data_IF_941425625693
#
_entry.id   IF_941425625693
#
_cell.length_a   1.000
_cell.length_b   1.000
_cell.length_c   1.000
_cell.angle_alpha   90.00
_cell.angle_beta   90.00
_cell.angle_gamma   90.00
#
_symmetry.space_group_name_H-M   'P 1'
#
loop_
_entity.id
_entity.type
_entity.pdbx_description
1 polymer ?
#
# COMPACT_ATOMS: atom_id res chain seq x y z
N UNK A 1 16.96 3.76 -21.13
CA UNK A 1 16.56 4.66 -19.91
C UNK A 1 17.63 4.07 -18.84
N UNK A 2 17.80 4.60 -17.81
CA UNK A 2 18.39 4.00 -16.51
C UNK A 2 17.58 4.01 -15.25
N UNK A 3 17.83 3.04 -14.74
CA UNK A 3 16.86 2.58 -13.59
C UNK A 3 17.10 3.91 -12.07
N UNK A 4 18.05 4.32 -12.26
CA UNK A 4 17.82 6.18 -11.40
C UNK A 4 16.70 7.39 -12.11
N UNK A 5 16.45 7.06 -13.43
CA UNK A 5 15.49 7.77 -14.25
C UNK A 5 13.68 7.32 -13.65
N UNK A 6 13.81 6.46 -13.90
CA UNK A 6 12.85 5.28 -12.91
C UNK A 6 12.45 6.00 -11.91
N UNK A 7 13.62 5.34 -10.84
CA UNK A 7 13.39 5.66 -9.35
C UNK A 7 13.10 7.26 -9.03
N UNK A 8 13.85 8.59 -9.64
CA UNK A 8 12.99 9.58 -9.67
C UNK A 8 12.09 9.99 -9.61
N UNK A 9 11.31 9.87 -11.32
CA UNK A 9 9.98 9.89 -11.29
C UNK A 9 9.09 9.44 -9.75
N UNK A 10 9.54 7.68 -9.87
CA UNK A 10 8.52 7.53 -8.28
C UNK A 10 8.81 8.40 -7.33
N UNK A 11 10.29 9.19 -7.12
CA UNK A 11 10.83 10.02 -6.10
C UNK A 11 10.12 11.41 -6.45
N UNK A 12 9.54 11.86 -7.25
CA UNK A 12 9.27 13.12 -8.13
C UNK A 12 7.47 13.13 -7.90
N UNK A 13 6.85 11.88 -7.52
CA UNK A 13 5.04 11.37 -7.16
C UNK A 13 5.14 11.58 -5.83
N UNK A 14 6.06 10.20 -4.97
CA UNK A 14 6.25 9.75 -3.74
C UNK A 14 7.23 10.35 -3.43
N UNK A 15 7.82 11.64 -2.89
CA UNK A 15 8.87 11.99 -2.43
C UNK A 15 9.37 10.97 -1.22
N UNK A 16 10.40 10.64 -1.16
CA UNK A 16 11.22 10.01 0.35
C UNK A 16 11.08 10.33 1.71
N UNK A 17 10.78 12.08 1.91
CA UNK A 17 10.96 12.73 2.98
C UNK A 17 9.38 12.87 3.51
N UNK A 18 8.18 11.94 2.79
CA UNK A 18 7.39 11.11 3.42
C UNK A 18 6.98 10.62 3.57
N UNK A 19 8.30 9.61 3.60
CA UNK A 19 8.07 8.56 4.69
C UNK A 19 8.35 8.80 6.25
N UNK A 20 7.83 7.51 7.08
CA UNK A 20 7.67 7.35 8.26
C UNK A 20 8.99 7.34 8.94
N UNK A 21 9.24 7.65 9.86
CA UNK A 21 10.81 7.71 10.76
C UNK A 21 11.17 6.19 10.68
N UNK A 22 10.38 5.23 10.75
CA UNK A 22 10.75 3.76 10.92
C UNK A 22 10.89 3.23 9.68
N UNK A 23 10.57 3.85 8.31
CA UNK A 23 10.84 3.45 6.79
C UNK A 23 11.82 3.37 6.15
N UNK A 24 11.89 2.23 5.52
CA UNK A 24 13.19 2.13 4.42
C UNK A 24 12.57 2.27 3.09
N UNK A 25 12.00 3.64 2.63
CA UNK A 25 11.76 3.46 1.22
C UNK A 25 12.63 3.64 0.28
N UNK A 26 12.90 3.45 -1.36
CA UNK A 26 13.64 4.25 -1.96
C UNK A 26 14.51 2.79 -2.42
N UNK A 27 15.54 3.25 -3.24
CA UNK A 27 16.69 1.49 -3.81
C UNK A 27 17.13 1.16 -2.86
N UNK A 28 16.48 -0.25 -2.57
CA UNK A 28 17.01 -1.53 -1.87
C UNK A 28 18.39 -2.26 -2.07
N UNK A 29 18.53 -2.37 -3.24
CA UNK A 29 19.03 -3.01 -4.27
C UNK A 29 19.62 -2.69 -5.56
N UNK A 30 20.85 -3.18 -5.53
CA UNK A 30 21.24 -2.59 -7.29
C UNK A 30 21.70 -1.55 -7.64
N UNK A 31 22.27 -1.42 -9.57
CA UNK A 31 23.08 -0.17 -9.52
C UNK A 31 21.60 0.84 -10.36
N UNK A 32 21.98 1.77 -9.66
CA UNK A 32 21.15 2.84 -10.40
C UNK A 32 21.25 3.61 -11.62
N UNK A 33 22.96 3.51 -11.80
CA UNK A 33 23.43 3.71 -13.13
C UNK A 33 22.94 2.77 -14.47
N UNK A 34 22.44 1.70 -14.67
CA UNK A 34 22.36 0.17 -15.32
C UNK A 34 21.43 1.01 -16.23
N UNK A 35 20.88 0.22 -17.42
CA UNK A 35 19.64 0.13 -18.54
C UNK A 35 18.74 -0.60 -17.71
N UNK A 36 17.43 -0.14 -17.74
CA UNK A 36 16.69 -0.51 -17.04
C UNK A 36 15.50 -1.39 -18.54
N UNK A 37 15.98 -2.97 -18.72
CA UNK A 37 15.39 -3.96 -19.77
C UNK A 37 14.14 -4.04 -19.33
N UNK A 38 13.55 -4.03 -18.23
CA UNK A 38 12.09 -3.69 -18.26
C UNK A 38 12.06 -3.95 -16.48
N UNK A 39 9.99 -3.17 -16.00
CA UNK A 39 9.96 -3.36 -14.40
C UNK A 39 9.10 -4.13 -14.32
N UNK A 40 9.04 -4.88 -13.01
CA UNK A 40 8.10 -6.07 -12.46
C UNK A 40 7.40 -5.16 -11.20
N UNK A 41 5.83 -5.46 -11.13
CA UNK A 41 5.45 -4.74 -10.49
C UNK A 41 5.11 -5.59 -9.02
N UNK A 42 5.34 -5.33 -8.04
CA UNK A 42 4.45 -6.34 -6.89
C UNK A 42 3.90 -5.63 -5.76
N UNK A 43 3.64 -6.01 -4.71
CA UNK A 43 3.38 -5.98 -3.27
C UNK A 43 4.11 -5.95 -2.62
N UNK A 44 4.84 -7.01 -2.57
CA UNK A 44 6.16 -7.82 -1.72
C UNK A 44 6.92 -8.49 -2.78
N UNK A 45 8.21 -8.03 -2.20
CA UNK A 45 9.09 -8.86 -2.82
C UNK A 45 9.52 -10.49 -2.42
N UNK A 46 9.20 -11.52 -2.98
CA UNK A 46 9.63 -13.04 -2.61
C UNK A 46 10.48 -13.82 -3.85
N UNK A 47 11.35 -14.59 -3.33
CA UNK A 47 12.43 -15.60 -4.23
C UNK A 47 11.60 -15.43 -5.60
N UNK A 48 10.30 -16.05 -5.48
CA UNK A 48 9.07 -16.09 -6.52
C UNK A 48 8.95 -15.18 -7.47
N UNK A 49 9.23 -14.03 -6.92
CA UNK A 49 8.95 -12.45 -7.84
C UNK A 49 10.15 -12.28 -8.34
N UNK A 50 11.24 -12.39 -7.75
CA UNK A 50 12.83 -12.52 -8.48
C UNK A 50 13.01 -13.44 -9.57
N UNK A 51 12.47 -14.70 -9.37
CA UNK A 51 12.53 -15.41 -10.42
C UNK A 51 11.63 -15.05 -11.73
N UNK A 52 10.33 -14.83 -11.06
CA UNK A 52 9.42 -14.05 -12.25
C UNK A 52 9.94 -12.67 -13.22
N UNK A 53 11.16 -11.85 -12.40
CA UNK A 53 11.60 -10.78 -12.90
C UNK A 53 12.42 -11.37 -13.98
N UNK A 54 13.19 -12.44 -13.19
CA UNK A 54 14.40 -12.74 -14.08
C UNK A 54 13.86 -13.94 -15.66
N UNK A 55 12.69 -14.21 -15.30
CA UNK A 55 12.25 -14.83 -16.22
C UNK A 55 11.83 -14.01 -17.47
N UNK A 56 11.00 -12.75 -17.32
CA UNK A 56 10.76 -12.15 -18.14
C UNK A 56 11.89 -11.23 -18.73
N UNK A 57 13.38 -11.49 -17.97
CA UNK A 57 14.71 -10.68 -19.02
C UNK A 57 14.23 -8.78 -18.25
N UNK A 58 13.44 -8.59 -17.09
CA UNK A 58 13.44 -7.58 -16.56
C UNK A 58 14.54 -7.11 -15.69
N UNK A 59 15.16 -6.44 -15.09
CA UNK A 59 16.09 -6.01 -14.63
C UNK A 59 15.69 -5.05 -13.61
N UNK A 60 14.37 -4.56 -13.42
CA UNK A 60 14.01 -3.84 -11.57
C UNK A 60 12.57 -4.89 -11.23
N UNK A 61 12.71 -4.77 -10.00
CA UNK A 61 11.51 -4.56 -9.40
C UNK A 61 11.33 -3.32 -8.52
N UNK A 62 9.68 -3.02 -8.98
CA UNK A 62 9.45 -2.22 -8.40
C UNK A 62 7.99 -2.37 -6.95
N UNK A 63 8.06 -2.38 -5.54
CA UNK A 63 7.62 -3.11 -4.56
C UNK A 63 6.97 -2.26 -4.15
N UNK A 64 5.87 -2.37 -3.43
CA UNK A 64 5.49 -1.33 -2.15
C UNK A 64 5.85 -1.66 -0.78
N UNK A 65 6.11 -2.90 -0.24
CA UNK A 65 6.64 -3.04 0.91
C UNK A 65 8.48 -3.02 0.82
N UNK A 66 9.37 -2.56 1.54
CA UNK A 66 10.86 -2.65 1.33
C UNK A 66 11.25 -3.95 1.70
N UNK A 67 11.80 -5.03 1.03
CA UNK A 67 12.55 -6.17 1.18
C UNK A 67 13.58 -6.13 2.48
N UNK A 68 14.39 -4.41 2.58
CA UNK A 68 15.40 -4.42 3.64
C UNK A 68 14.52 -3.12 4.81
N UNK A 69 13.24 -3.78 5.24
CA UNK A 69 12.64 -2.96 5.98
C UNK A 69 13.45 -2.63 7.52
N UNK A 70 14.17 -3.56 8.07
CA UNK A 70 15.34 -3.55 8.73
C UNK A 70 16.77 -3.86 8.01
N UNK A 71 17.70 -3.11 8.94
CA UNK A 71 18.63 -3.44 8.49
C UNK A 71 19.42 -5.25 8.80
N UNK A 72 20.16 -5.40 7.67
CA UNK A 72 20.66 -6.50 7.70
C UNK A 72 22.40 -6.85 7.85
N UNK A 73 22.02 -7.54 8.96
CA UNK A 73 24.04 -7.71 9.52
C UNK A 73 24.70 -8.53 8.63
N UNK A 74 24.14 -9.66 8.03
CA UNK A 74 25.02 -10.84 7.43
C UNK A 74 24.13 -11.29 6.26
N UNK A 75 24.66 -11.69 5.43
CA UNK A 75 24.09 -12.38 3.79
C UNK A 75 24.09 -13.75 3.73
N UNK A 76 23.23 -14.55 4.41
CA UNK A 76 23.19 -16.07 4.03
C UNK A 76 22.01 -16.29 3.48
N UNK A 77 21.85 -17.41 3.64
CA UNK A 77 20.19 -18.09 3.11
C UNK A 77 19.73 -18.46 4.39
N UNK A 78 19.65 -17.86 5.50
CA UNK A 78 19.00 -18.17 6.62
C UNK A 78 17.30 -17.72 7.26
N UNK A 79 17.34 -16.46 5.87
CA UNK A 79 15.82 -16.03 5.80
C UNK A 79 15.44 -15.64 4.63
N UNK A 80 14.35 -15.55 4.65
CA UNK A 80 13.86 -15.50 3.44
C UNK A 80 14.28 -13.89 2.74
N UNK A 81 14.56 -12.88 3.30
CA UNK A 81 15.34 -11.76 3.10
C UNK A 81 16.73 -11.57 2.85
N UNK A 82 17.58 -12.74 3.47
CA UNK A 82 18.78 -12.74 2.82
C UNK A 82 19.02 -13.90 1.74
N UNK A 83 17.98 -14.79 1.25
CA UNK A 83 18.10 -15.45 0.03
C UNK A 83 17.76 -14.40 -0.91
N UNK A 84 16.30 -13.59 -0.61
CA UNK A 84 16.03 -12.64 -1.81
C UNK A 84 16.78 -11.55 -2.21
N UNK A 85 17.71 -11.30 -1.38
CA UNK A 85 19.40 -10.14 -1.57
C UNK A 85 19.89 -10.91 -2.73
N UNK A 86 20.01 -12.19 -2.25
CA UNK A 86 21.39 -12.69 -2.51
C UNK A 86 20.99 -13.47 -4.22
N UNK A 87 19.50 -13.57 -4.08
CA UNK A 87 19.05 -14.00 -5.62
C UNK A 87 19.42 -12.48 -6.42
N UNK A 88 19.02 -11.84 -6.19
CA UNK A 88 18.49 -10.57 -6.71
C UNK A 88 19.95 -9.91 -7.13
N UNK A 89 20.55 -10.04 -6.44
CA UNK A 89 22.20 -9.57 -7.07
C UNK A 89 23.13 -10.50 -7.95
N UNK A 90 22.60 -12.07 -7.31
CA UNK A 90 23.27 -12.80 -8.38
C UNK A 90 22.32 -12.59 -10.16
N UNK A 91 20.85 -12.52 -10.17
CA UNK A 91 20.29 -12.12 -11.39
C UNK A 91 20.19 -10.89 -11.90
N UNK A 92 21.39 -9.56 -11.15
CA UNK A 92 21.45 -8.47 -10.94
C UNK A 92 20.00 -7.70 -11.99
N UNK A 93 18.85 -7.77 -10.83
CA UNK A 93 18.01 -7.44 -10.33
C UNK A 93 17.71 -6.15 -9.28
N UNK A 94 17.59 -4.96 -9.71
CA UNK A 94 17.62 -3.86 -8.69
C UNK A 94 15.89 -4.11 -8.29
N UNK A 95 16.15 -3.22 -7.17
CA UNK A 95 14.37 -4.03 -6.25
C UNK A 95 14.64 -1.83 -5.94
N UNK A 96 13.04 -1.24 -6.01
CA UNK A 96 13.16 -0.13 -5.74
C UNK A 96 11.84 -0.29 -4.69
N UNK A 97 11.66 0.24 -3.19
CA UNK A 97 10.21 0.35 -2.84
C UNK A 97 9.75 1.63 -2.64
N UNK A 98 8.33 1.63 -3.18
CA UNK A 98 7.79 2.74 -2.62
C UNK A 98 6.61 2.39 -1.50
N UNK A 99 6.41 3.43 -0.40
CA UNK A 99 6.35 2.30 0.94
C UNK A 99 5.20 3.41 1.48
N UNK A 100 5.49 3.96 2.62
CA UNK A 100 4.89 5.06 3.28
C UNK A 100 5.04 6.26 2.79
N UNK A 101 5.72 6.26 2.14
CA UNK A 101 6.03 7.77 1.43
C UNK A 101 4.94 7.55 0.04
N UNK A 102 4.60 6.61 -0.01
CA UNK A 102 3.74 6.71 -1.48
C UNK A 102 2.24 6.90 -1.00
N UNK A 103 1.96 5.84 0.50
CA UNK A 103 0.84 5.99 1.19
C UNK A 103 0.38 7.39 1.72
N UNK A 104 1.36 8.08 1.94
CA UNK A 104 1.55 9.69 2.05
C UNK A 104 1.44 10.79 1.37
N UNK A 105 1.55 10.25 -0.08
CA UNK A 105 1.53 11.03 -1.12
C UNK A 105 0.24 11.55 -1.39
N UNK A 106 -0.19 12.81 -2.14
CA UNK A 106 -1.47 13.00 -2.70
C UNK A 106 -1.40 12.09 -4.08
N UNK A 107 -2.51 11.54 -4.22
CA UNK A 107 -2.67 10.55 -5.57
C UNK A 107 -2.02 9.11 -5.09
N UNK A 108 -1.47 9.15 -3.79
CA UNK A 108 -1.45 7.70 -3.84
C UNK A 108 -2.39 6.50 -3.58
N UNK A 109 -1.72 5.43 -2.34
CA UNK A 109 -2.15 4.29 -1.84
C UNK A 109 -3.94 4.69 -1.51
N UNK A 110 -3.95 5.71 -0.05
CA UNK A 110 -5.05 5.96 0.11
C UNK A 110 -6.49 6.24 -0.58
N UNK A 111 -5.59 7.29 -1.43
CA UNK A 111 -6.20 7.44 -2.97
C UNK A 111 -6.88 6.85 -4.13
N UNK A 112 -6.23 5.37 -4.04
CA UNK A 112 -6.78 4.57 -5.02
C UNK A 112 -7.95 3.52 -3.88
N UNK A 113 -7.67 3.52 -2.79
CA UNK A 113 -8.58 2.62 -1.94
C UNK A 113 -9.77 3.83 -1.79
N UNK A 114 -9.68 4.97 -1.25
CA UNK A 114 -10.73 5.85 -1.86
C UNK A 114 -11.57 5.99 -3.02
N UNK A 115 -11.08 5.91 -4.48
CA UNK A 115 -11.45 6.14 -5.92
C UNK A 115 -12.14 4.89 -6.08
N UNK A 116 -11.78 3.74 -5.47
CA UNK A 116 -12.63 2.42 -5.29
C UNK A 116 -13.98 2.75 -4.66
N UNK A 117 -13.93 2.93 -3.35
CA UNK A 117 -14.78 2.93 -2.77
C UNK A 117 -16.12 3.86 -2.98
N UNK A 118 -15.41 4.93 -3.93
CA UNK A 118 -16.49 5.97 -4.66
C UNK A 118 -16.26 6.86 -3.52
N UNK A 119 -16.03 7.52 -2.63
CA UNK A 119 -15.25 8.62 -2.14
C UNK A 119 -15.37 10.04 -2.25
N UNK A 120 -15.71 10.75 -2.40
CA UNK A 120 -15.81 12.18 -2.61
C UNK A 120 -15.27 13.16 -1.65
N UNK A 121 -15.13 14.70 -1.96
CA UNK A 121 -14.42 15.34 -0.95
C UNK A 121 -13.57 14.84 0.06
N UNK A 122 -12.16 14.34 -0.80
CA UNK A 122 -11.51 13.87 0.04
C UNK A 122 -10.31 14.93 0.61
N UNK A 123 -10.27 14.58 2.46
CA UNK A 123 -9.09 15.61 3.12
C UNK A 123 -8.78 14.48 4.16
N UNK A 124 -7.10 14.75 3.87
CA UNK A 124 -6.15 14.45 5.27
C UNK A 124 -6.84 13.96 6.57
N UNK A 125 -6.67 12.63 6.59
CA UNK A 125 -7.26 12.41 7.88
C UNK A 125 -6.30 12.80 9.05
N UNK A 126 -4.84 12.62 8.79
CA UNK A 126 -3.56 13.14 9.45
C UNK A 126 -2.82 13.83 8.39
N UNK A 127 -3.32 15.48 8.38
CA UNK A 127 -1.89 16.07 7.32
C UNK A 127 -0.96 16.27 8.11
N UNK A 128 -0.01 15.98 7.13
CA UNK A 128 1.62 16.45 7.47
C UNK A 128 1.75 18.41 8.08
N UNK A 129 1.88 18.40 8.51
CA UNK A 129 2.44 20.04 8.38
C UNK A 129 3.20 20.64 7.32
N UNK A 130 2.67 21.64 6.56
CA UNK A 130 2.64 22.31 5.47
C UNK A 130 3.34 21.38 4.57
N UNK A 131 2.53 20.31 4.47
CA UNK A 131 2.69 20.08 3.49
C UNK A 131 1.44 19.51 2.68
N UNK A 132 1.42 19.06 0.90
CA UNK A 132 0.11 18.47 0.96
C UNK A 132 0.14 16.98 0.93
N UNK A 133 0.27 16.93 1.94
CA UNK A 133 0.60 15.42 2.31
C UNK A 133 -0.51 15.04 3.77
N UNK A 134 -0.19 13.65 3.87
CA UNK A 134 -0.43 12.67 5.24
C UNK A 134 -0.85 11.40 5.18
N UNK A 135 -1.49 11.24 6.55
CA UNK A 135 -1.73 9.46 6.34
C UNK A 135 -3.58 9.44 6.40
N UNK A 136 -3.65 8.27 6.27
CA UNK A 136 -5.59 8.18 6.10
C UNK A 136 -6.04 9.29 5.16
N UNK A 137 -7.06 8.76 4.75
CA UNK A 137 -8.14 10.27 4.24
C UNK A 137 -9.31 9.79 4.83
N UNK A 138 -10.20 11.00 4.99
CA UNK A 138 -11.42 11.02 5.20
C UNK A 138 -12.48 11.77 3.91
N UNK A 139 -13.33 11.13 4.06
CA UNK A 139 -14.14 11.65 3.03
C UNK A 139 -15.96 11.36 3.02
N UNK A 140 -16.39 11.46 2.05
CA UNK A 140 -18.06 11.54 2.46
C UNK A 140 -18.79 10.09 0.75
N UNK A 141 -19.33 9.41 1.01
CA UNK A 141 -19.96 8.36 0.53
C UNK A 141 -21.12 9.74 -0.48
N UNK A 142 -21.54 9.06 -1.59
CA UNK A 142 -22.62 10.32 -2.74
C UNK A 142 -23.62 10.64 -1.85
N UNK A 143 -24.36 9.40 -0.93
CA UNK A 143 -25.72 9.52 -0.21
C UNK A 143 -25.32 8.69 1.36
N UNK A 144 -25.91 8.74 2.55
CA UNK A 144 -26.01 7.89 3.64
C UNK A 144 -26.26 6.38 3.05
N UNK A 145 -25.77 5.33 3.41
CA UNK A 145 -26.34 4.00 3.25
C UNK A 145 -26.24 3.12 4.60
N UNK A 146 -26.74 2.34 4.63
CA UNK A 146 -26.66 0.83 5.69
C UNK A 146 -25.09 0.49 5.84
N UNK A 147 -25.01 0.41 6.83
CA UNK A 147 -23.18 -0.12 7.49
C UNK A 147 -23.11 -0.85 6.72
N UNK A 148 -23.54 -2.39 7.42
CA UNK A 148 -23.35 -3.70 7.40
C UNK A 148 -23.68 -4.03 5.67
N UNK A 149 -24.61 -3.14 4.78
CA UNK A 149 -24.84 -3.38 3.39
C UNK A 149 -23.71 -2.99 2.75
N UNK A 150 -22.88 -1.60 2.96
CA UNK A 150 -21.59 -1.29 2.69
C UNK A 150 -20.66 -2.01 2.49
N UNK A 151 -20.64 -2.35 3.94
CA UNK A 151 -19.78 -3.33 4.41
C UNK A 151 -19.34 -4.55 3.29
N UNK A 152 -20.73 -5.55 3.25
CA UNK A 152 -20.39 -6.11 2.40
C UNK A 152 -20.33 -6.46 1.11
N UNK A 153 -20.76 -4.93 0.42
CA UNK A 153 -19.96 -4.46 -1.23
C UNK A 153 -18.58 -4.39 -0.68
N UNK A 154 -18.10 -3.66 0.08
CA UNK A 154 -16.50 -3.31 0.30
C UNK A 154 -16.31 -4.66 0.31
N UNK A 155 -16.45 -5.88 0.87
CA UNK A 155 -15.57 -7.27 1.00
C UNK A 155 -15.77 -7.71 -0.27
N UNK A 156 -16.74 -7.46 -0.98
CA UNK A 156 -16.85 -8.01 -2.47
C UNK A 156 -15.85 -7.36 -3.73
N UNK A 157 -16.11 -5.92 -3.47
CA UNK A 157 -15.17 -5.38 -4.20
C UNK A 157 -13.65 -5.53 -3.97
N UNK A 158 -12.98 -5.36 -2.72
CA UNK A 158 -11.73 -5.83 -2.80
C UNK A 158 -11.44 -7.10 -2.79
N UNK A 159 -12.26 -8.19 -3.03
CA UNK A 159 -12.13 -9.50 -2.89
C UNK A 159 -11.37 -10.39 -1.45
N UNK A 160 -12.22 -9.97 -0.04
CA UNK A 160 -12.07 -10.57 1.00
C UNK A 160 -12.72 -11.73 1.28
N UNK A 161 -11.95 -12.41 1.74
CA UNK A 161 -12.73 -13.83 2.32
C UNK A 161 -13.56 -13.45 3.91
N UNK A 162 -12.88 -12.73 4.43
CA UNK A 162 -13.35 -12.31 6.32
C UNK A 162 -12.78 -10.80 6.71
N UNK A 163 -14.46 -10.04 6.57
CA UNK A 163 -13.84 -8.80 6.83
C UNK A 163 -14.19 -8.66 8.34
N UNK A 164 -13.42 -7.96 9.36
CA UNK A 164 -13.51 -8.15 10.63
C UNK A 164 -14.04 -6.71 11.36
N UNK A 165 -15.17 -6.50 11.85
CA UNK A 165 -15.83 -5.24 12.34
C UNK A 165 -16.02 -5.52 14.05
N UNK A 166 -16.63 -3.71 14.10
CA UNK A 166 -17.58 -3.55 15.27
C UNK A 166 -18.59 -2.86 14.97
N UNK A 167 -20.23 -2.80 15.28
CA UNK A 167 -20.87 -1.95 14.66
C UNK A 167 -20.44 -0.35 15.83
N UNK A 168 -20.97 0.36 15.28
CA UNK A 168 -20.81 1.71 15.89
C UNK A 168 -22.33 2.33 15.70
N UNK A 169 -22.37 4.09 16.37
CA UNK A 169 -23.67 4.00 16.81
C UNK A 169 -24.95 4.16 15.87
N UNK A 170 -24.22 4.33 14.59
CA UNK A 170 -26.05 5.04 13.89
C UNK A 170 -25.94 3.33 12.78
N UNK A 171 -26.96 2.89 12.47
CA UNK A 171 -26.73 1.99 11.07
C UNK A 171 -26.53 2.66 9.84
N UNK A 172 -26.96 4.13 9.53
CA UNK A 172 -26.37 4.82 8.46
C UNK A 172 -24.85 5.32 8.67
N UNK A 173 -24.28 5.29 7.30
CA UNK A 173 -23.14 6.08 7.06
C UNK A 173 -23.03 7.08 6.53
N UNK A 174 -22.26 8.31 6.07
CA UNK A 174 -21.75 8.59 5.01
C UNK A 174 -20.28 9.14 5.07
N UNK A 175 -20.12 9.63 6.34
CA UNK A 175 -18.17 9.85 6.27
C UNK A 175 -17.57 9.23 6.56
N UNK A 176 -16.79 8.50 5.79
CA UNK A 176 -15.89 7.66 5.83
C UNK A 176 -14.02 7.81 6.11
N UNK A 177 -13.36 7.50 6.92
CA UNK A 177 -12.02 7.65 7.10
C UNK A 177 -11.03 6.48 6.71
N UNK A 178 -10.24 6.56 6.42
CA UNK A 178 -9.98 5.12 5.74
C UNK A 178 -8.19 5.26 5.86
N UNK A 179 -7.67 4.39 5.90
CA UNK A 179 -6.15 3.87 5.98
C UNK A 179 -5.75 2.85 5.36
N UNK A 180 -4.60 2.50 4.22
CA UNK A 180 -4.33 1.10 3.74
C UNK A 180 -3.55 0.64 4.96
N UNK A 181 -2.80 -1.03 4.69
CA UNK A 181 -2.24 -1.65 5.46
C UNK A 181 -2.63 -1.44 7.47
N UNK A 182 -1.40 -0.81 8.17
CA UNK A 182 -1.69 -1.49 9.45
C UNK A 182 -2.17 0.00 10.11
N UNK A 183 -3.17 0.69 9.76
CA UNK A 183 -3.56 1.80 10.25
C UNK A 183 -4.55 2.35 11.22
N UNK A 184 -3.76 0.74 12.37
CA UNK A 184 -5.16 1.62 13.63
C UNK A 184 -4.56 2.40 14.48
N UNK A 185 -3.76 2.95 14.31
CA UNK A 185 -3.21 4.31 14.87
C UNK A 185 -3.96 5.67 14.67
N UNK A 186 -4.56 5.17 13.76
CA UNK A 186 -5.36 6.33 13.23
C UNK A 186 -7.12 6.24 13.98
N UNK A 187 -7.58 5.21 14.30
CA UNK A 187 -8.71 5.34 15.06
C UNK A 187 -9.37 6.29 15.82
N UNK A 188 -8.59 6.86 16.89
CA UNK A 188 -8.57 7.78 17.61
C UNK A 188 -9.27 9.14 16.61
N UNK A 189 -7.85 9.40 15.64
CA UNK A 189 -8.63 10.67 14.57
C UNK A 189 -9.33 10.60 13.84
N UNK A 190 -9.96 9.29 13.03
CA UNK A 190 -10.92 8.78 12.98
C UNK A 190 -12.63 9.59 13.47
N UNK A 191 -12.55 9.03 14.88
CA UNK A 191 -13.31 9.35 15.68
C UNK A 191 -13.31 11.27 16.19
N UNK A 192 -12.43 11.20 16.19
CA UNK A 192 -12.11 13.31 16.71
C UNK A 192 -12.82 14.04 15.14
N UNK A 193 -12.45 13.32 14.06
CA UNK A 193 -13.09 14.13 12.94
C UNK A 193 -14.60 13.61 12.33
N UNK A 194 -15.34 12.69 13.54
CA UNK A 194 -16.40 12.37 13.46
C UNK A 194 -16.97 11.55 11.85
N UNK A 195 -16.03 10.90 11.78
CA UNK A 195 -16.46 9.72 10.75
C UNK A 195 -17.35 8.66 10.94
N UNK A 196 -18.37 8.23 10.15
CA UNK A 196 -19.25 7.44 11.13
C UNK A 196 -18.94 6.14 11.01
N UNK A 197 -17.23 5.83 10.38
CA UNK A 197 -16.86 4.49 9.84
C UNK A 197 -15.58 5.02 9.63
N UNK A 198 -14.56 4.12 9.92
CA UNK A 198 -13.23 3.66 9.90
C UNK A 198 -12.63 2.79 9.22
N UNK A 199 -12.04 2.56 8.38
CA UNK A 199 -11.30 1.13 7.51
C UNK A 199 -10.21 1.05 7.29
N UNK A 200 -9.48 0.20 7.89
CA UNK A 200 -8.26 0.09 7.52
C UNK A 200 -7.68 -1.50 6.99
N UNK A 201 -6.67 -2.05 6.83
CA UNK A 201 -6.03 -3.49 6.30
C UNK A 201 -6.09 -4.14 8.14
N UNK A 202 -5.18 -3.26 8.92
CA UNK A 202 -4.88 -3.88 10.05
C UNK A 202 -5.76 -3.60 11.37
N UNK A 203 -5.98 -3.84 12.27
CA UNK A 203 -6.81 -3.51 13.76
C UNK A 203 -6.14 -5.06 14.77
N UNK A 204 -5.38 -4.41 15.71
CA UNK A 204 -5.35 -5.46 16.93
C UNK A 204 -6.24 -5.61 17.47
N UNK A 205 -6.91 -6.79 18.10
CA UNK A 205 -8.13 -7.01 18.90
C UNK A 205 -8.36 -5.93 20.05
N UNK A 206 -7.63 -5.41 20.79
CA UNK A 206 -7.90 -4.93 21.75
C UNK A 206 -8.37 -3.21 21.42
N UNK A 207 -7.51 -3.15 19.82
CA UNK A 207 -8.00 -1.79 19.40
C UNK A 207 -9.58 -1.48 18.72
N UNK A 208 -9.99 -2.25 18.78
CA UNK A 208 -11.94 -2.63 18.51
C UNK A 208 -12.55 -2.47 19.80
N UNK A 209 -12.31 -2.27 21.04
CA UNK A 209 -12.95 -1.74 22.42
C UNK A 209 -12.59 -0.03 22.52
N UNK A 210 -13.75 0.62 22.98
CA UNK A 210 -13.59 2.06 23.16
C UNK A 210 -14.54 2.91 22.48
N UNK A 211 -14.80 2.15 21.09
CA UNK A 211 -15.26 3.17 20.05
C UNK A 211 -16.84 2.66 19.59
N UNK A 212 -17.32 2.12 20.62
CA UNK A 212 -19.01 1.37 20.12
C UNK A 212 -19.88 2.53 20.08
N UNK A 213 -19.76 4.10 20.79
CA UNK A 213 -20.61 4.90 21.05
C UNK A 213 -20.01 6.43 19.94
N UNK A 214 -18.88 6.01 19.36
CA UNK A 214 -18.31 6.82 18.08
C UNK A 214 -18.85 6.65 16.56
N UNK A 215 -17.98 5.60 16.08
CA UNK A 215 -17.80 4.84 14.88
C UNK A 215 -18.07 3.71 14.59
N UNK A 216 -18.25 3.18 13.71
CA UNK A 216 -17.99 1.76 12.98
C UNK A 216 -16.43 1.59 12.71
N UNK A 217 -15.68 0.32 13.17
CA UNK A 217 -14.27 -0.18 12.85
C UNK A 217 -14.32 -1.32 11.89
N UNK A 218 -13.66 -1.33 10.72
CA UNK A 218 -13.89 -2.59 9.98
C UNK A 218 -12.41 -2.46 9.34
N UNK A 219 -12.40 -4.17 9.53
CA UNK A 219 -10.48 -4.18 9.15
C UNK A 219 -10.71 -5.46 7.70
N UNK A 220 -10.20 -4.76 6.65
CA UNK A 220 -9.92 -5.66 5.60
C UNK A 220 -8.79 -6.82 5.10
N UNK A 221 -7.84 -6.34 5.93
CA UNK A 221 -6.32 -7.43 5.65
C UNK A 221 -5.39 -6.48 5.12
N UNK A 222 -4.31 -6.35 5.48
CA UNK A 222 -3.45 -5.89 4.89
C UNK A 222 -3.23 -5.88 3.42
N UNK A 223 -2.89 -6.91 2.63
CA UNK A 223 -2.78 -7.55 1.56
C UNK A 223 -4.10 -6.73 0.76
N UNK A 224 -4.87 -7.45 1.28
CA UNK A 224 -6.44 -6.70 0.28
C UNK A 224 -6.65 -5.36 0.45
N UNK A 225 -6.16 -4.24 1.41
CA UNK A 225 -6.17 -2.85 1.25
C UNK A 225 -5.16 -2.30 0.59
N UNK A 226 -4.18 -3.19 -0.04
CA UNK A 226 -2.91 -2.39 -0.26
C UNK A 226 -2.57 -3.00 -1.94
N UNK A 227 -3.03 -4.16 -2.27
CA UNK A 227 -3.04 -4.93 -3.19
C UNK A 227 -2.80 -3.87 -4.60
N UNK A 228 -4.01 -2.83 -4.64
CA UNK A 228 -4.06 -2.15 -5.78
C UNK A 228 -3.38 -1.38 -6.19
N UNK A 229 -2.21 -1.14 -5.41
CA UNK A 229 -1.02 0.16 -5.73
C UNK A 229 -0.19 -0.83 -6.50
N UNK A 230 -0.08 -1.66 -6.82
CA UNK A 230 0.54 -2.46 -7.85
C UNK A 230 -0.20 -1.70 -9.46
N UNK A 231 -1.47 -1.12 -9.41
CA UNK A 231 -2.25 -0.39 -10.36
C UNK A 231 -1.24 0.59 -11.02
N UNK A 232 -1.49 1.51 -9.56
CA UNK A 232 -0.72 2.67 -9.50
C UNK A 232 0.51 2.65 -9.77
N UNK A 233 1.19 1.70 -9.64
CA UNK A 233 2.91 1.88 -10.32
C UNK A 233 3.02 1.74 -11.95
N UNK A 234 1.63 0.81 -12.33
CA UNK A 234 2.14 0.61 -13.64
C UNK A 234 1.31 2.20 -14.31
N UNK A 235 0.36 2.68 -13.78
CA UNK A 235 0.32 4.06 -14.40
C UNK A 235 1.11 4.94 -14.37
N UNK A 236 1.72 5.06 -13.14
CA UNK A 236 2.42 5.71 -13.14
C UNK A 236 4.17 5.56 -13.96
N UNK A 237 4.22 4.54 -14.26
CA UNK A 237 5.27 4.02 -15.43
C UNK A 237 4.79 4.53 -16.74
N UNK A 238 3.95 3.90 -16.96
CA UNK A 238 3.04 4.39 -18.06
C UNK A 238 3.18 5.28 -18.96
N UNK A 239 3.17 6.52 -17.57
CA UNK A 239 2.71 8.17 -18.07
C UNK A 239 3.99 8.68 -18.05
N UNK A 240 5.07 7.76 -17.32
CA UNK A 240 6.61 8.70 -17.74
C UNK A 240 7.17 8.22 -18.74
N UNK A 241 6.87 6.95 -18.73
CA UNK A 241 7.62 5.92 -19.50
C UNK A 241 6.89 4.88 -20.40
N UNK A 242 6.22 5.54 -21.47
CA UNK A 242 5.67 4.89 -22.77
C UNK A 242 6.02 3.67 -23.09
N UNK A 243 7.25 3.48 -23.08
CA UNK A 243 8.47 2.94 -23.86
C UNK A 243 8.84 1.39 -23.48
N UNK A 244 8.63 1.67 -21.76
CA UNK A 244 9.50 0.46 -20.50
C UNK A 244 8.31 -0.62 -20.51
N UNK A 245 8.66 -1.66 -20.68
CA UNK A 245 8.17 -3.09 -20.74
C UNK A 245 8.19 -3.00 -19.25
N UNK A 246 6.69 -2.99 -18.61
CA UNK A 246 6.22 -3.25 -17.64
C UNK A 246 5.13 -4.58 -17.63
N UNK A 247 5.40 -5.38 -16.41
CA UNK A 247 4.27 -6.40 -16.23
C UNK A 247 3.86 -6.31 -14.47
N UNK A 248 2.72 -6.47 -14.04
CA UNK A 248 2.41 -6.78 -12.78
C UNK A 248 2.66 -8.17 -12.72
N UNK A 249 2.89 -9.00 -11.27
CA UNK A 249 3.41 -9.95 -11.02
C UNK A 249 2.20 -11.12 -11.04
N UNK A 250 2.51 -12.04 -11.40
CA UNK A 250 1.71 -13.36 -11.32
C UNK A 250 1.23 -13.90 -9.99
N UNK A 251 2.73 -13.76 -9.17
CA UNK A 251 2.86 -14.34 -8.34
C UNK A 251 1.69 -13.57 -6.79
N UNK A 252 0.73 -14.27 -6.36
CA UNK A 252 0.23 -14.13 -5.41
C UNK A 252 1.14 -13.88 -4.17
N UNK A 253 1.84 -13.27 -3.31
CA UNK A 253 2.13 -12.69 -2.43
C UNK A 253 1.59 -12.88 -0.37
N UNK A 254 0.19 -12.61 -0.71
CA UNK A 254 -0.61 -12.94 0.49
C UNK A 254 -0.27 -14.03 1.20
N UNK A 255 0.36 -14.48 2.53
CA UNK A 255 0.66 -15.59 3.11
C UNK A 255 -0.47 -16.31 4.05
N UNK A 256 -1.36 -15.31 3.92
CA UNK A 256 -2.59 -15.37 4.63
C UNK A 256 -3.99 -16.16 4.40
N UNK A 257 -4.14 -17.65 4.20
CA UNK A 257 -5.24 -18.23 4.03
C UNK A 257 -6.14 -18.15 4.87
N UNK A 258 -7.89 -17.74 4.07
CA UNK A 258 -8.72 -18.12 5.29
C UNK A 258 -9.76 -19.70 4.98
N UNK A 259 -9.90 -20.39 6.00
CA UNK A 259 -10.90 -22.04 5.66
C UNK A 259 -12.29 -21.34 5.77
#
# INVERSE_FOLDING_TARGET
MQIQEIARALENFAPLPLQEGYDNAGLQIGITGNECSGALLCLDVTEAVIEEASRLGFNLIVAHHPLLFRGVKCVSDSTQVQRCIRLAVQRDIAIYAAHTNLDNARGGVNFEIAARLGLQKLDWLSPLPGKDAGSGLVGELPQPVDAQHWLATVKQQFGVDALLYTPGPKPQIQRIALCGGAGEFLIDRAAEVGADLYLTGEIGYHHFFGHENELWLAALGHYQSERFTIDLFERLLRNNFPDLPTAQTTICTNPIHYL
#
